data_IF_919151838129
#
_entry.id   IF_919151838129
#
_cell.length_a   1.000
_cell.length_b   1.000
_cell.length_c   1.000
_cell.angle_alpha   90.00
_cell.angle_beta   90.00
_cell.angle_gamma   90.00
#
_symmetry.space_group_name_H-M   'P 1'
#
loop_
_entity.id
_entity.type
_entity.pdbx_description
1 polymer ?
#
# COMPACT_ATOMS: atom_id res chain seq x y z
N UNK A 1 -18.50 13.10 -7.23
CA UNK A 1 -18.43 11.70 -6.64
C UNK A 1 -17.19 12.05 -6.12
N UNK A 2 -17.30 11.08 -4.58
CA UNK A 2 -16.19 10.98 -3.52
C UNK A 2 -15.37 9.81 -3.75
N UNK A 3 -13.94 9.28 -3.86
CA UNK A 3 -13.33 7.85 -3.95
C UNK A 3 -13.79 7.60 -2.59
N UNK A 4 -13.86 6.60 -2.21
CA UNK A 4 -14.05 5.93 -0.88
C UNK A 4 -13.25 4.88 -0.83
N UNK A 5 -13.16 3.89 -1.74
CA UNK A 5 -11.99 2.78 -1.50
C UNK A 5 -11.39 1.86 -2.72
N UNK A 6 -10.55 1.60 -2.24
CA UNK A 6 -9.76 0.36 -3.87
C UNK A 6 -10.46 -0.81 -3.18
N UNK A 7 -10.86 -1.31 -3.79
CA UNK A 7 -10.43 -2.96 -3.48
C UNK A 7 -9.69 -3.91 -4.32
N UNK A 8 -9.13 -4.72 -3.16
CA UNK A 8 -8.08 -6.02 -4.11
C UNK A 8 -8.45 -7.12 -3.37
N UNK A 9 -7.69 -8.54 -4.25
CA UNK A 9 -8.23 -9.35 -3.44
C UNK A 9 -6.81 -9.97 -3.44
N UNK A 10 -6.39 -10.58 -2.07
CA UNK A 10 -5.35 -11.15 -1.95
C UNK A 10 -5.42 -12.16 -0.76
N UNK A 11 -4.16 -13.55 -0.55
CA UNK A 11 -4.04 -14.56 0.39
C UNK A 11 -4.46 -14.12 1.55
N UNK A 12 -3.92 -13.21 2.12
CA UNK A 12 -4.48 -13.12 3.80
C UNK A 12 -4.32 -12.31 4.03
N UNK A 13 -6.42 -11.64 3.96
CA UNK A 13 -6.17 -10.18 4.67
C UNK A 13 -5.95 -9.79 5.67
N UNK A 14 -6.00 -10.83 7.07
CA UNK A 14 -5.92 -10.81 8.49
C UNK A 14 -4.17 -10.44 8.81
N UNK A 15 -3.52 -10.82 7.80
CA UNK A 15 -1.60 -10.76 8.04
C UNK A 15 -1.65 -9.48 7.20
N UNK A 16 -2.10 -9.28 6.24
CA UNK A 16 -1.62 -8.10 5.61
C UNK A 16 -2.21 -6.48 6.35
N UNK A 17 -3.70 -6.72 6.69
CA UNK A 17 -3.51 -5.75 7.16
C UNK A 17 -3.52 -5.52 8.83
N UNK A 18 -2.76 -6.41 9.46
CA UNK A 18 -1.99 -5.83 10.50
C UNK A 18 -0.59 -5.54 10.33
N UNK A 19 -0.03 -5.44 9.33
CA UNK A 19 1.32 -5.16 8.41
C UNK A 19 0.73 -3.80 8.12
N UNK A 20 -0.06 -3.56 7.37
CA UNK A 20 -0.25 -1.92 7.11
C UNK A 20 -0.68 -1.09 7.98
N UNK A 21 -1.29 -1.85 9.14
CA UNK A 21 -1.53 -1.23 10.27
C UNK A 21 -0.12 -0.35 10.84
N UNK A 22 0.90 -1.86 11.22
CA UNK A 22 1.47 -1.55 12.08
C UNK A 22 2.96 -0.57 10.88
N UNK A 23 3.34 -0.78 9.77
CA UNK A 23 4.30 -0.20 9.27
C UNK A 23 3.84 0.70 8.53
N UNK A 24 2.54 1.12 7.82
CA UNK A 24 2.38 2.40 6.93
C UNK A 24 1.05 3.37 7.69
N UNK A 25 0.90 3.13 9.37
CA UNK A 25 0.24 3.85 9.71
C UNK A 25 -1.71 3.91 9.55
N UNK A 26 -1.85 2.51 8.24
CA UNK A 26 -3.53 2.75 8.45
C UNK A 26 -3.96 2.32 9.62
N UNK A 27 -5.34 2.43 9.51
CA UNK A 27 -6.70 2.60 10.48
C UNK A 27 -7.40 1.75 9.50
N UNK A 28 -7.46 0.35 10.74
CA UNK A 28 -8.58 -0.09 10.53
C UNK A 28 -10.24 0.25 10.76
N UNK A 29 -11.09 0.66 9.88
CA UNK A 29 -12.06 0.90 9.88
C UNK A 29 -13.33 0.02 10.26
N UNK A 30 -13.31 -1.08 9.25
CA UNK A 30 -14.51 -2.25 9.69
C UNK A 30 -13.75 -3.60 9.29
N UNK A 31 -13.92 -4.58 9.95
CA UNK A 31 -13.66 -6.39 9.54
C UNK A 31 -14.39 -7.03 9.37
N UNK A 32 -14.68 -7.94 8.58
CA UNK A 32 -15.52 -9.18 8.87
C UNK A 32 -14.93 -10.29 9.47
N UNK A 33 -14.73 -11.08 10.33
CA UNK A 33 -14.19 -12.29 11.29
C UNK A 33 -14.32 -13.89 10.04
N UNK A 34 -15.42 -13.72 9.56
CA UNK A 34 -15.65 -14.61 8.51
C UNK A 34 -14.87 -14.67 7.40
N UNK A 35 -15.13 -16.04 6.92
CA UNK A 35 -14.47 -15.66 5.14
C UNK A 35 -15.41 -14.64 4.56
N UNK A 36 -15.19 -13.44 3.65
CA UNK A 36 -13.48 -13.39 3.26
C UNK A 36 -12.87 -12.85 4.04
N UNK A 37 -12.72 -12.29 5.06
CA UNK A 37 -11.83 -11.91 6.21
C UNK A 37 -11.99 -10.23 5.50
N UNK A 38 -12.81 -9.87 5.38
CA UNK A 38 -13.14 -8.31 4.31
C UNK A 38 -12.29 -7.64 5.51
N UNK A 39 -11.41 -6.75 5.27
CA UNK A 39 -10.91 -5.53 6.34
C UNK A 39 -10.97 -4.08 5.35
N UNK A 40 -11.09 -3.29 5.63
CA UNK A 40 -11.57 -1.80 5.36
C UNK A 40 -10.28 -0.64 6.28
N UNK A 41 -9.14 -0.47 5.30
CA UNK A 41 -8.23 0.18 6.19
C UNK A 41 -7.94 1.89 5.49
N UNK A 42 -8.06 2.96 6.46
CA UNK A 42 -8.14 4.16 6.23
C UNK A 42 -6.56 4.39 6.39
N UNK A 43 -6.56 5.66 5.20
CA UNK A 43 -4.84 6.44 5.34
C UNK A 43 -5.54 7.12 6.49
N UNK A 44 -4.52 8.13 6.70
CA UNK A 44 -4.10 9.29 7.49
C UNK A 44 -5.12 10.49 7.15
N UNK A 45 -5.42 10.59 6.16
CA UNK A 45 -6.53 11.39 5.43
C UNK A 45 -8.24 11.32 6.18
N UNK A 46 -8.06 10.02 6.52
CA UNK A 46 -9.21 9.82 6.92
C UNK A 46 -10.40 9.35 5.95
N UNK A 47 -10.20 9.73 4.37
CA UNK A 47 -11.07 10.09 3.59
C UNK A 47 -11.81 8.94 2.11
N UNK A 48 -10.04 7.80 2.31
CA UNK A 48 -10.05 7.04 1.07
C UNK A 48 -9.61 6.11 1.97
N UNK A 49 -10.32 4.67 1.86
CA UNK A 49 -9.80 3.39 2.61
C UNK A 49 -9.17 2.15 1.02
N UNK A 50 -8.12 1.37 1.42
CA UNK A 50 -8.11 0.14 1.14
C UNK A 50 -8.69 -1.12 1.50
N UNK A 51 -9.81 -1.37 0.61
CA UNK A 51 -10.26 -2.74 0.81
C UNK A 51 -9.43 -4.05 0.91
N UNK A 52 -9.44 -4.59 1.24
CA UNK A 52 -8.62 -5.93 1.51
C UNK A 52 -9.45 -7.64 1.32
N UNK A 53 -9.45 -8.70 0.97
CA UNK A 53 -10.51 -9.48 1.16
C UNK A 53 -9.45 -11.14 0.65
N UNK A 54 -10.41 -11.95 0.74
CA UNK A 54 -10.49 -12.99 0.23
C UNK A 54 -11.26 -13.98 -0.90
N UNK A 55 -11.58 -13.45 -2.04
CA UNK A 55 -12.53 -13.89 -2.87
C UNK A 55 -12.83 -13.46 -4.13
N UNK A 56 -12.67 -14.31 -5.07
CA UNK A 56 -12.11 -15.44 -4.99
C UNK A 56 -11.11 -16.36 -4.65
N UNK A 57 -10.81 -17.11 -3.32
CA UNK A 57 -9.86 -17.77 -3.16
C UNK A 57 -8.57 -17.82 -4.09
N UNK A 58 -9.08 -18.61 -5.26
CA UNK A 58 -8.12 -19.46 -6.20
C UNK A 58 -7.55 -18.18 -6.99
N UNK A 59 -8.59 -16.80 -7.12
CA UNK A 59 -8.14 -15.62 -8.33
C UNK A 59 -7.66 -14.81 -7.48
N UNK A 60 -6.41 -14.64 -6.81
CA UNK A 60 -5.88 -13.98 -5.90
C UNK A 60 -4.39 -13.29 -7.39
N UNK A 61 -4.78 -11.85 -7.76
CA UNK A 61 -3.32 -11.67 -8.68
C UNK A 61 -2.34 -11.91 -8.13
N UNK A 62 -1.45 -12.15 -9.38
CA UNK A 62 0.10 -12.72 -8.84
C UNK A 62 0.98 -11.79 -8.61
N UNK A 63 0.69 -10.85 -7.90
CA UNK A 63 1.31 -9.67 -7.33
C UNK A 63 2.75 -9.74 -7.45
N UNK A 64 3.46 -10.59 -6.84
CA UNK A 64 5.55 -11.04 -6.73
C UNK A 64 5.51 -10.77 -8.15
N UNK A 65 5.11 -11.35 -9.23
CA UNK A 65 5.12 -11.42 -10.73
C UNK A 65 4.68 -10.18 -11.39
N UNK A 66 3.59 -9.42 -11.27
CA UNK A 66 2.82 -8.43 -11.59
C UNK A 66 4.04 -7.46 -12.16
N UNK A 67 4.54 -6.46 -13.21
CA UNK A 67 5.38 -5.19 -13.40
C UNK A 67 4.80 -4.41 -12.69
N UNK A 68 5.58 -3.86 -11.75
CA UNK A 68 5.23 -2.41 -11.00
C UNK A 68 4.07 -1.53 -11.66
N UNK A 69 4.71 -1.28 -12.81
CA UNK A 69 3.38 -0.13 -13.25
C UNK A 69 2.47 -0.52 -13.83
N UNK A 70 2.07 -1.70 -14.08
CA UNK A 70 0.52 -2.55 -13.90
C UNK A 70 -0.58 -2.44 -13.05
N UNK A 71 0.26 -2.40 -11.62
CA UNK A 71 -0.76 -1.63 -10.34
C UNK A 71 0.78 -1.48 -9.26
N UNK A 72 0.41 -0.38 -8.57
CA UNK A 72 1.08 -0.02 -7.38
C UNK A 72 0.08 0.84 -6.80
N UNK A 73 0.28 0.69 -5.45
CA UNK A 73 -0.47 1.94 -4.92
C UNK A 73 0.72 2.80 -3.93
N UNK A 74 0.54 3.76 -4.13
CA UNK A 74 1.74 4.97 -3.82
C UNK A 74 0.58 5.67 -2.77
N UNK A 75 1.61 5.87 -1.53
CA UNK A 75 1.91 6.69 -0.71
C UNK A 75 2.28 7.71 -0.36
N UNK A 76 2.24 9.27 -0.05
CA UNK A 76 3.21 10.36 0.50
C UNK A 76 3.37 9.77 1.42
N UNK A 77 5.13 10.23 1.74
CA UNK A 77 5.99 9.98 2.88
C UNK A 77 6.76 11.51 2.64
N UNK A 78 6.60 12.05 4.00
CA UNK A 78 7.33 13.15 4.49
C UNK A 78 9.36 12.69 4.16
N UNK A 79 9.36 11.47 4.55
CA UNK A 79 10.86 11.37 4.80
C UNK A 79 11.20 9.75 3.93
N UNK A 80 11.14 9.27 2.49
CA UNK A 80 11.30 7.95 2.31
C UNK A 80 12.48 7.47 2.50
N UNK A 81 13.25 8.05 3.10
CA UNK A 81 14.52 7.24 2.67
C UNK A 81 14.57 6.67 4.48
N UNK A 82 13.77 6.95 5.37
CA UNK A 82 13.32 6.45 6.52
C UNK A 82 12.46 5.26 6.75
N UNK A 83 11.70 6.12 5.48
CA UNK A 83 9.98 4.57 5.71
C UNK A 83 10.77 3.42 4.79
N UNK A 84 11.56 3.75 3.76
CA UNK A 84 11.84 2.44 3.02
C UNK A 84 12.66 1.43 4.08
N UNK A 85 13.89 2.12 5.33
CA UNK A 85 14.38 1.39 5.93
C UNK A 85 13.48 0.60 6.62
N UNK A 86 12.58 1.74 7.13
CA UNK A 86 11.43 0.95 8.23
C UNK A 86 10.65 -0.20 7.52
N UNK A 87 10.16 -0.09 6.35
CA UNK A 87 9.11 -1.52 5.72
C UNK A 87 10.19 -2.54 5.07
N UNK A 88 11.98 -2.31 4.55
CA UNK A 88 12.38 -3.00 4.18
C UNK A 88 12.91 -4.38 5.68
N UNK A 89 13.36 -3.26 6.79
CA UNK A 89 12.93 -4.53 7.83
C UNK A 89 12.09 -5.23 8.19
N UNK A 90 10.98 -4.57 8.01
CA UNK A 90 9.24 -5.07 8.04
C UNK A 90 9.08 -6.38 7.07
N UNK A 91 9.95 -7.00 6.30
CA UNK A 91 9.94 -7.32 5.43
C UNK A 91 9.58 -7.06 3.65
N UNK A 92 9.21 -5.75 3.46
CA UNK A 92 9.35 -5.15 2.01
C UNK A 92 10.29 -5.93 1.09
N UNK A 93 10.63 -5.60 -0.03
CA UNK A 93 11.66 -5.81 -1.12
C UNK A 93 12.07 -4.14 -1.50
N UNK A 94 13.02 -3.79 -1.74
CA UNK A 94 13.09 -2.44 -3.49
C UNK A 94 13.05 -3.00 -4.24
N UNK A 95 12.73 -2.48 -5.28
CA UNK A 95 12.30 -2.93 -6.56
C UNK A 95 13.00 -1.32 -7.53
N UNK A 96 12.85 -0.35 -7.04
CA UNK A 96 13.47 0.73 -8.03
C UNK A 96 13.17 2.11 -6.88
N UNK A 97 14.30 3.05 -7.30
CA UNK A 97 14.22 3.90 -6.62
C UNK A 97 14.78 5.58 -7.61
N UNK A 98 13.80 6.31 -7.44
CA UNK A 98 14.15 7.78 -7.95
C UNK A 98 14.08 8.81 -7.85
N UNK A 99 15.44 9.52 -7.94
CA UNK A 99 15.28 11.27 -6.83
C UNK A 99 15.37 11.88 -8.15
N UNK A 100 14.42 12.39 -9.02
CA UNK A 100 14.30 13.74 -10.20
C UNK A 100 15.19 15.11 -9.63
N UNK A 101 15.22 15.74 -10.88
CA UNK A 101 16.18 16.62 -10.55
C UNK A 101 15.14 17.99 -9.70
N UNK A 102 14.07 17.76 -10.27
CA UNK A 102 13.11 19.02 -8.74
C UNK A 102 13.27 18.90 -7.36
N UNK A 103 13.73 17.64 -6.92
CA UNK A 103 14.04 17.61 -5.89
C UNK A 103 13.14 15.96 -4.87
N UNK A 104 12.15 15.87 -5.77
CA UNK A 104 11.22 14.77 -5.62
C UNK A 104 11.87 13.17 -5.31
N UNK A 105 11.66 12.76 -4.79
CA UNK A 105 11.91 11.62 -4.47
C UNK A 105 10.66 10.09 -4.37
N UNK A 106 10.86 9.18 -5.13
CA UNK A 106 9.84 8.29 -5.52
C UNK A 106 10.74 6.84 -4.79
N UNK A 107 10.35 6.28 -4.05
CA UNK A 107 10.85 4.75 -4.06
C UNK A 107 9.69 3.40 -3.77
N UNK A 108 10.02 2.73 -5.34
CA UNK A 108 9.34 1.11 -5.41
C UNK A 108 9.88 0.32 -4.29
N UNK A 109 8.59 -0.26 -3.95
CA UNK A 109 8.88 -1.24 -3.15
C UNK A 109 7.95 -2.17 -3.57
N UNK A 110 7.85 -4.18 -2.86
CA UNK A 110 6.86 -4.63 -2.68
C UNK A 110 6.72 -5.02 -1.21
N UNK A 111 5.46 -5.21 -0.84
CA UNK A 111 5.43 -5.84 0.70
C UNK A 111 5.44 -7.51 0.56
N UNK A 112 5.54 -8.13 1.93
CA UNK A 112 5.64 -9.28 1.83
C UNK A 112 4.98 -9.78 0.95
N UNK A 113 3.86 -9.51 0.80
CA UNK A 113 3.05 -10.49 -0.72
C UNK A 113 3.34 -10.39 -1.65
N UNK A 114 4.13 -9.45 -2.13
CA UNK A 114 4.39 -9.12 -3.58
C UNK A 114 3.47 -7.97 -4.51
N UNK A 115 2.63 -7.04 -2.99
CA UNK A 115 2.00 -5.91 -3.69
C UNK A 115 3.19 -4.48 -4.24
N UNK A 116 3.05 -4.39 -5.34
CA UNK A 116 3.85 -3.03 -5.13
C UNK A 116 3.64 -1.73 -4.21
N UNK A 117 4.06 -1.13 -4.07
CA UNK A 117 3.85 0.04 -3.33
C UNK A 117 5.31 0.85 -3.36
N UNK A 118 4.27 2.36 -3.44
CA UNK A 118 5.44 3.09 -3.52
C UNK A 118 5.74 4.03 -2.20
N UNK A 119 6.39 4.91 -2.08
CA UNK A 119 6.47 6.35 -1.57
C UNK A 119 6.94 6.95 -1.95
N UNK A 120 6.31 8.59 -2.12
CA UNK A 120 6.06 9.50 -2.60
C UNK A 120 6.61 11.02 -1.89
N UNK A 121 7.52 11.62 -2.45
CA UNK A 121 7.64 12.69 -1.71
C UNK A 121 8.11 13.67 -3.07
N UNK A 122 7.07 14.64 -3.50
CA UNK A 122 7.00 15.33 -4.68
C UNK A 122 7.69 17.00 -3.93
N UNK A 123 8.65 17.24 -5.01
CA UNK A 123 8.81 18.96 -4.76
C UNK A 123 8.03 19.62 -4.92
N UNK A 124 6.50 19.22 -5.53
CA UNK A 124 5.67 20.43 -5.53
C UNK A 124 4.30 19.33 -5.43
N UNK A 125 3.56 19.23 -3.97
CA UNK A 125 2.25 18.18 -4.25
C UNK A 125 1.41 18.45 -5.42
N UNK A 126 1.00 17.24 -5.78
CA UNK A 126 -0.39 17.31 -7.13
C UNK A 126 -1.17 17.45 -6.25
N UNK A 127 -1.65 17.43 -5.28
CA UNK A 127 -3.06 17.56 -4.57
C UNK A 127 -3.23 18.84 -3.20
N UNK A 128 -3.85 19.54 -2.67
CA UNK A 128 -4.33 20.04 -1.61
C UNK A 128 -4.47 19.34 -0.61
N UNK A 129 -3.91 18.78 0.37
CA UNK A 129 -4.16 18.00 1.59
C UNK A 129 -5.31 18.77 2.37
#
# INVERSE_FOLDING_TARGET
MKLEHIAINVADPRAMAAWYQKNMGLTLVRKTEAAPHTHFLADSSGTVMMEIYNNPPDEVPPYARMHPLQLHIAFVSADPEADKSTLLHAGATLVDELRLGDGSHLVMLRDPWGLALQLCRRATPMLRG
#
